data_IF_106198167423
#
_entry.id   IF_106198167423
#
_cell.length_a   1.000
_cell.length_b   1.000
_cell.length_c   1.000
_cell.angle_alpha   90.00
_cell.angle_beta   90.00
_cell.angle_gamma   90.00
#
_symmetry.space_group_name_H-M   'P 1'
#
loop_
_entity.id
_entity.type
_entity.pdbx_description
1 polymer ?
#
# COMPACT_ATOMS: atom_id res chain seq x y z
N UNK A 1 -22.48 11.30 -14.00
CA UNK A 1 -22.29 11.67 -12.40
C UNK A 1 -20.38 11.43 -12.77
N UNK A 2 -19.82 12.20 -11.39
CA UNK A 2 -18.37 12.45 -11.79
C UNK A 2 -17.72 11.27 -10.07
N UNK A 3 -16.76 10.24 -10.39
CA UNK A 3 -16.75 9.83 -9.00
C UNK A 3 -14.77 10.06 -8.83
N UNK A 4 -14.76 10.45 -7.59
CA UNK A 4 -13.57 10.21 -7.11
C UNK A 4 -13.02 8.76 -6.79
N UNK A 5 -11.93 8.40 -7.02
CA UNK A 5 -11.59 7.05 -6.33
C UNK A 5 -10.19 7.48 -5.91
N UNK A 6 -9.59 6.76 -4.52
CA UNK A 6 -8.56 6.78 -4.15
C UNK A 6 -8.53 5.19 -3.61
N UNK A 7 -7.74 4.50 -2.83
CA UNK A 7 -6.73 3.95 -2.33
C UNK A 7 -5.55 3.67 -1.55
N UNK A 8 -5.84 2.24 -0.51
CA UNK A 8 -4.43 1.91 0.27
C UNK A 8 -3.71 3.28 0.68
N UNK A 9 -4.79 4.37 1.95
CA UNK A 9 -4.20 4.99 2.48
C UNK A 9 -3.39 4.64 3.66
N UNK A 10 -3.06 3.78 4.34
CA UNK A 10 -2.91 2.37 5.42
C UNK A 10 -2.52 3.49 6.78
N UNK A 11 -3.55 4.40 7.01
CA UNK A 11 -3.22 5.31 8.04
C UNK A 11 -2.89 4.71 8.82
N UNK A 12 -1.44 5.50 9.20
CA UNK A 12 -1.12 4.88 10.82
C UNK A 12 0.40 6.15 11.27
N UNK A 13 0.76 5.28 12.47
CA UNK A 13 1.62 6.54 13.05
C UNK A 13 3.06 6.79 12.11
N UNK A 14 3.45 5.36 12.00
CA UNK A 14 4.63 5.37 11.04
C UNK A 14 4.81 4.47 9.49
N UNK A 15 5.69 4.96 9.09
CA UNK A 15 5.69 4.16 7.84
C UNK A 15 7.50 3.10 8.11
N UNK A 16 7.73 2.54 6.89
CA UNK A 16 8.70 1.96 7.30
C UNK A 16 10.07 1.85 7.95
N UNK A 17 11.03 3.25 7.46
CA UNK A 17 12.17 4.00 8.19
C UNK A 17 11.78 5.66 8.43
N UNK A 18 10.62 6.26 8.35
CA UNK A 18 9.96 7.30 8.63
C UNK A 18 9.11 7.23 9.36
N UNK A 19 10.62 7.15 10.94
CA UNK A 19 9.66 7.33 12.44
C UNK A 19 10.01 8.32 13.18
N UNK A 20 9.64 9.52 12.71
CA UNK A 20 9.78 10.57 13.40
C UNK A 20 8.82 11.58 13.60
N UNK A 21 8.64 12.43 14.46
CA UNK A 21 7.52 13.30 14.90
C UNK A 21 7.52 14.40 13.80
N UNK A 22 6.08 14.77 13.71
CA UNK A 22 5.92 15.69 13.30
C UNK A 22 5.36 17.04 14.18
N UNK A 23 5.05 18.23 13.67
CA UNK A 23 4.73 19.29 14.79
C UNK A 23 3.82 19.29 15.74
N UNK A 24 2.71 18.18 15.10
CA UNK A 24 1.50 17.61 16.33
C UNK A 24 1.61 16.22 16.14
N UNK A 25 1.49 15.66 15.26
CA UNK A 25 1.35 13.86 15.19
C UNK A 25 2.70 13.57 14.67
N UNK A 26 2.46 12.11 14.15
CA UNK A 26 3.95 11.33 13.89
C UNK A 26 4.08 12.29 12.52
N UNK A 27 5.23 12.33 11.60
CA UNK A 27 5.13 12.94 10.44
C UNK A 27 4.75 12.21 9.39
N UNK A 28 4.40 10.90 9.42
CA UNK A 28 3.40 10.20 8.86
C UNK A 28 1.84 10.45 8.64
N UNK A 29 1.26 10.83 9.71
CA UNK A 29 0.20 11.15 10.06
C UNK A 29 -0.14 12.25 9.97
N UNK A 30 0.93 13.40 9.85
CA UNK A 30 0.61 14.83 8.96
C UNK A 30 0.86 14.90 7.39
N UNK A 31 1.43 13.96 6.82
CA UNK A 31 1.15 13.68 5.54
C UNK A 31 -0.12 13.01 5.21
N UNK A 32 -0.50 11.93 5.87
CA UNK A 32 -1.57 11.30 5.73
C UNK A 32 -3.09 12.58 6.14
N UNK A 33 -2.62 13.52 6.64
CA UNK A 33 -3.75 14.74 6.42
C UNK A 33 -3.70 15.39 5.57
N UNK A 34 -2.62 16.05 5.30
CA UNK A 34 -2.50 16.57 3.83
C UNK A 34 -3.10 16.14 2.84
N UNK A 35 -2.47 14.45 2.67
CA UNK A 35 -3.20 13.95 1.46
C UNK A 35 -4.46 13.36 1.51
N UNK A 36 -5.09 13.56 2.04
CA UNK A 36 -7.01 12.99 2.41
C UNK A 36 -7.53 14.39 2.46
N UNK A 37 -6.78 15.69 2.73
CA UNK A 37 -7.55 17.27 2.77
C UNK A 37 -7.80 17.29 1.48
N UNK A 38 -6.53 16.85 0.90
CA UNK A 38 -5.85 17.34 -0.38
C UNK A 38 -7.29 16.72 -1.49
N UNK A 39 -7.60 14.89 -1.25
CA UNK A 39 -8.51 14.10 -1.93
C UNK A 39 -10.51 15.46 -1.85
N UNK A 40 -10.45 15.28 -0.48
CA UNK A 40 -11.54 16.08 -0.19
C UNK A 40 -12.04 17.70 -1.04
N UNK A 41 -10.84 18.47 -1.40
CA UNK A 41 -9.95 19.24 -2.21
C UNK A 41 -10.81 19.02 -3.34
N UNK A 42 -9.65 17.93 -4.14
CA UNK A 42 -9.96 17.55 -5.37
C UNK A 42 -11.62 16.64 -6.03
N UNK A 43 -12.38 16.22 -4.80
CA UNK A 43 -13.55 15.80 -4.97
C UNK A 43 -14.15 17.26 -5.07
N UNK A 44 -14.48 18.32 -4.33
CA UNK A 44 -14.88 19.71 -4.61
C UNK A 44 -14.58 20.52 -5.90
N UNK A 45 -13.26 20.24 -6.38
CA UNK A 45 -13.06 21.24 -7.40
C UNK A 45 -13.48 20.43 -8.41
N UNK A 46 -13.23 19.33 -8.94
CA UNK A 46 -13.86 18.20 -9.78
C UNK A 46 -15.38 18.11 -9.74
N UNK A 47 -15.96 18.61 -9.05
CA UNK A 47 -17.62 18.67 -8.54
C UNK A 47 -17.89 17.17 -8.56
N UNK A 48 -16.91 16.53 -8.30
CA UNK A 48 -17.42 15.11 -8.19
C UNK A 48 -19.19 14.58 -6.98
N UNK A 49 -19.58 13.55 -7.16
CA UNK A 49 -20.58 12.87 -6.67
C UNK A 49 -20.69 12.30 -5.57
N UNK A 50 -19.87 11.36 -5.81
CA UNK A 50 -19.43 10.28 -5.23
C UNK A 50 -17.65 10.07 -4.46
N UNK A 51 -17.41 10.05 -3.77
CA UNK A 51 -16.19 9.92 -3.51
C UNK A 51 -15.87 7.85 -3.07
N UNK A 52 -15.26 7.37 -3.88
CA UNK A 52 -14.61 5.77 -3.28
C UNK A 52 -13.37 5.37 -2.94
N UNK A 53 -13.00 5.04 -1.79
CA UNK A 53 -12.05 4.48 -0.87
C UNK A 53 -12.03 2.86 -1.00
N UNK A 54 -10.73 2.63 -2.20
CA UNK A 54 -10.82 1.09 -2.17
C UNK A 54 -10.20 0.09 -1.07
N UNK A 55 -10.62 0.50 -0.07
CA UNK A 55 -9.83 -0.10 0.98
C UNK A 55 -8.45 0.33 1.38
N UNK A 56 -8.27 -0.36 2.62
CA UNK A 56 -6.94 -0.21 3.15
C UNK A 56 -6.83 1.17 3.56
N UNK A 57 -7.90 1.62 4.04
CA UNK A 57 -7.69 2.89 4.97
C UNK A 57 -7.00 3.12 5.61
N UNK A 58 -7.18 1.98 7.01
CA UNK A 58 -6.28 1.93 8.20
C UNK A 58 -5.42 0.95 7.73
N UNK A 59 -4.40 1.23 8.05
CA UNK A 59 -3.08 -0.15 8.21
C UNK A 59 -3.50 -1.24 9.04
N UNK A 60 -4.45 -0.82 10.21
CA UNK A 60 -4.49 -2.38 10.81
C UNK A 60 -6.16 -2.08 11.62
N UNK A 61 -6.45 -2.93 12.22
CA UNK A 61 -7.50 -3.33 12.91
C UNK A 61 -7.72 -2.47 14.12
N UNK A 62 -6.79 -2.29 14.54
CA UNK A 62 -6.61 -1.63 15.99
C UNK A 62 -5.93 -0.29 15.81
N UNK A 63 -6.80 0.36 15.73
CA UNK A 63 -6.16 2.02 16.15
C UNK A 63 -5.66 2.46 17.02
N UNK A 64 -4.36 3.62 17.24
CA UNK A 64 -4.32 3.94 18.99
C UNK A 64 -4.91 5.49 19.02
N UNK A 65 -4.61 6.00 20.15
CA UNK A 65 -4.98 7.21 20.22
C UNK A 65 -4.56 8.31 19.41
N UNK A 66 -3.36 8.47 19.02
CA UNK A 66 -2.90 9.29 17.91
C UNK A 66 -3.60 9.05 16.95
N UNK A 67 -3.79 8.16 16.26
CA UNK A 67 -4.55 8.06 14.81
C UNK A 67 -5.96 8.14 14.78
N UNK A 68 -6.32 7.80 15.83
CA UNK A 68 -8.13 8.47 16.17
C UNK A 68 -8.01 9.43 15.98
N UNK A 69 -7.00 10.61 17.00
CA UNK A 69 -7.03 11.80 17.12
C UNK A 69 -6.95 12.36 16.05
N UNK A 70 -5.83 12.07 14.95
CA UNK A 70 -5.45 12.77 14.19
C UNK A 70 -6.68 12.54 12.80
N UNK A 71 -7.45 12.12 12.57
CA UNK A 71 -8.65 11.81 11.85
C UNK A 71 -9.83 13.22 11.91
N UNK A 72 -9.83 13.88 13.03
CA UNK A 72 -10.58 15.04 13.31
C UNK A 72 -9.57 16.35 12.43
N UNK A 73 -8.33 16.14 11.94
CA UNK A 73 -7.90 17.39 11.01
C UNK A 73 -8.30 16.68 9.96
N UNK A 74 -9.18 15.93 9.19
CA UNK A 74 -9.64 15.82 7.93
C UNK A 74 -10.55 16.86 7.81
N UNK A 75 -10.49 17.53 7.19
CA UNK A 75 -11.61 18.27 6.22
C UNK A 75 -12.50 17.95 5.37
N UNK A 76 -13.32 16.58 6.05
CA UNK A 76 -13.86 15.70 5.17
C UNK A 76 -15.59 16.54 4.96
N UNK A 77 -15.46 16.59 3.18
CA UNK A 77 -16.59 17.26 1.99
C UNK A 77 -18.52 16.52 3.13
N UNK A 78 -18.94 17.41 2.28
CA UNK A 78 -20.80 16.70 2.63
C UNK A 78 -20.78 15.63 1.29
N UNK A 79 -20.45 15.31 0.55
CA UNK A 79 -20.22 14.58 -0.36
C UNK A 79 -20.14 13.12 0.15
N UNK A 80 -21.05 12.11 -0.75
CA UNK A 80 -21.02 10.34 -0.38
C UNK A 80 -19.87 10.34 -0.19
N UNK A 81 -19.62 9.37 0.33
CA UNK A 81 -18.35 8.27 0.84
C UNK A 81 -18.65 6.87 0.49
N UNK A 82 -17.79 6.14 0.13
CA UNK A 82 -17.93 4.60 -0.13
C UNK A 82 -17.07 4.38 0.33
N UNK A 83 -16.35 3.55 1.38
CA UNK A 83 -15.31 2.65 2.18
C UNK A 83 -15.66 1.39 1.69
N UNK A 84 -14.44 0.43 0.94
CA UNK A 84 -14.57 -0.76 0.83
C UNK A 84 -13.65 -0.97 2.10
N UNK A 85 -14.26 -2.27 2.79
CA UNK A 85 -12.86 -3.10 3.84
C UNK A 85 -11.86 -3.62 3.07
N UNK A 86 -10.82 -3.29 3.58
CA UNK A 86 -9.68 -3.99 2.86
C UNK A 86 -9.03 -5.23 3.88
N UNK A 87 -8.32 -5.67 3.28
CA UNK A 87 -7.53 -7.18 4.29
C UNK A 87 -6.41 -6.54 5.44
N UNK A 88 -6.30 -5.13 5.60
CA UNK A 88 -5.54 -4.92 7.09
C UNK A 88 -6.53 -4.62 7.75
N UNK A 89 -7.55 -4.21 7.72
CA UNK A 89 -8.73 -3.24 8.39
C UNK A 89 -9.67 -4.38 9.32
N UNK A 90 -9.20 -5.39 8.77
CA UNK A 90 -10.33 -6.95 9.61
C UNK A 90 -9.85 -7.28 10.85
N UNK A 91 -10.27 -7.14 11.50
CA UNK A 91 -10.31 -7.44 13.00
C UNK A 91 -11.10 -9.43 13.03
N UNK A 92 -11.55 -9.73 12.09
CA UNK A 92 -11.74 -11.03 11.88
C UNK A 92 -12.30 -11.56 10.89
N UNK A 93 -12.09 -12.98 10.38
CA UNK A 93 -12.74 -13.46 8.65
C UNK A 93 -13.89 -12.68 7.64
N UNK A 94 -14.63 -12.35 8.72
CA UNK A 94 -15.81 -11.85 8.73
C UNK A 94 -16.09 -10.58 8.19
N UNK A 95 -15.25 -9.32 8.02
CA UNK A 95 -15.22 -8.23 8.29
C UNK A 95 -16.37 -7.50 8.65
N UNK A 96 -16.46 -8.36 9.76
CA UNK A 96 -17.69 -7.77 10.81
C UNK A 96 -17.18 -6.67 11.58
N UNK A 97 -15.67 -7.08 11.90
CA UNK A 97 -15.28 -5.94 13.01
C UNK A 97 -13.60 -5.15 12.06
N UNK A 98 -14.04 -4.22 11.80
CA UNK A 98 -13.08 -3.32 11.07
C UNK A 98 -13.00 -2.45 11.55
N UNK A 99 -12.07 -1.26 11.19
CA UNK A 99 -11.15 -0.39 12.09
C UNK A 99 -12.62 1.05 10.96
N UNK A 100 -12.42 0.37 9.68
CA UNK A 100 -13.12 1.41 8.82
C UNK A 100 -14.93 1.85 9.51
N UNK A 101 -15.17 1.01 10.40
CA UNK A 101 -16.14 1.78 11.16
C UNK A 101 -16.69 2.91 11.85
N UNK A 102 -15.08 3.04 12.17
CA UNK A 102 -15.13 4.57 12.69
C UNK A 102 -15.51 5.59 11.88
N UNK A 103 -15.66 5.67 10.62
CA UNK A 103 -16.50 6.31 9.59
C UNK A 103 -17.81 6.37 9.81
N UNK A 104 -18.58 5.60 10.67
CA UNK A 104 -20.19 5.10 10.58
C UNK A 104 -20.50 6.60 11.02
N UNK A 105 -21.10 7.68 9.76
CA UNK A 105 -21.61 9.28 9.84
C UNK A 105 -22.54 8.71 8.74
N UNK A 106 -23.23 10.15 8.75
CA UNK A 106 -24.20 10.49 7.74
C UNK A 106 -23.09 10.47 6.42
N UNK A 107 -23.67 10.34 5.80
CA UNK A 107 -23.29 10.41 3.89
C UNK A 107 -21.76 9.35 3.76
N UNK A 108 -21.48 8.74 4.94
CA UNK A 108 -20.41 7.70 5.16
C UNK A 108 -20.99 5.87 4.66
N UNK A 109 -20.87 5.52 3.85
CA UNK A 109 -21.16 3.78 3.56
C UNK A 109 -19.56 2.77 3.90
N UNK A 110 -20.18 2.08 4.46
CA UNK A 110 -19.17 1.31 4.73
C UNK A 110 -19.44 -0.18 4.29
N UNK A 111 -18.89 -0.82 2.88
CA UNK A 111 -19.13 -2.12 2.29
C UNK A 111 -18.17 -3.06 2.72
N UNK A 112 -18.90 -4.10 3.55
CA UNK A 112 -18.30 -5.12 4.65
C UNK A 112 -18.99 -5.87 3.40
N UNK A 113 -19.54 -6.34 2.23
CA UNK A 113 -19.68 -7.22 1.13
C UNK A 113 -19.93 -6.40 0.21
N UNK A 114 -20.37 -7.62 -1.34
CA UNK A 114 -20.42 -7.47 -2.59
C UNK A 114 -21.88 -6.94 -2.54
N UNK A 115 -22.09 -5.25 -3.03
CA UNK A 115 -23.49 -4.76 -3.25
C UNK A 115 -22.75 -4.18 -4.27
N UNK A 116 -24.20 -3.86 -4.96
CA UNK A 116 -24.18 -3.32 -6.07
C UNK A 116 -25.12 -1.97 -5.27
N UNK A 117 -24.90 -0.79 -6.51
CA UNK A 117 -26.10 0.94 -5.87
C UNK A 117 -26.02 1.05 -7.33
N UNK A 118 -27.26 0.86 -7.94
CA UNK A 118 -27.86 1.31 -9.31
C UNK A 118 -27.94 2.91 -9.36
N UNK A 119 -27.40 3.96 -10.42
CA UNK A 119 -27.00 4.80 -10.48
C UNK A 119 -28.34 5.24 -11.60
N UNK A 120 -29.71 5.06 -11.83
CA UNK A 120 -30.52 5.38 -12.51
C UNK A 120 -30.19 6.79 -13.90
N UNK A 121 -29.87 7.35 -13.36
CA UNK A 121 -29.97 8.95 -14.05
C UNK A 121 -28.63 8.91 -15.40
N UNK A 122 -27.00 8.01 -14.55
CA UNK A 122 -26.39 7.83 -15.26
C UNK A 122 -26.32 6.31 -15.91
N UNK A 123 -27.26 5.47 -15.59
CA UNK A 123 -26.85 4.49 -16.25
C UNK A 123 -25.98 3.35 -15.79
N UNK A 124 -25.73 3.79 -14.43
CA UNK A 124 -23.99 2.47 -14.44
C UNK A 124 -24.81 1.77 -13.38
N UNK A 125 -24.84 0.15 -12.84
CA UNK A 125 -24.23 -0.85 -11.91
C UNK A 125 -22.52 -0.08 -11.36
N UNK A 126 -22.78 0.45 -9.76
CA UNK A 126 -21.60 0.81 -9.21
C UNK A 126 -21.53 -0.54 -8.20
N UNK A 127 -20.46 -1.75 -8.34
CA UNK A 127 -20.13 -2.70 -7.62
C UNK A 127 -19.24 -2.38 -6.60
N UNK A 128 -19.56 -2.55 -5.67
CA UNK A 128 -18.34 -2.50 -4.47
C UNK A 128 -18.05 -3.94 -4.20
N UNK A 129 -16.99 -4.58 -3.83
CA UNK A 129 -16.48 -5.68 -3.92
C UNK A 129 -14.89 -5.12 -2.65
N UNK A 130 -15.02 -5.16 -1.32
CA UNK A 130 -14.50 -5.19 -0.42
C UNK A 130 -13.48 -6.90 -0.57
N UNK A 131 -12.38 -6.64 0.53
CA UNK A 131 -11.45 -7.93 0.28
C UNK A 131 -12.07 -9.33 0.60
N UNK A 132 -12.16 -10.23 -0.18
CA UNK A 132 -13.11 -10.97 0.06
C UNK A 132 -12.17 -12.29 0.31
N UNK A 133 -12.49 -13.10 1.23
CA UNK A 133 -11.41 -14.00 2.02
C UNK A 133 -11.91 -15.78 1.60
N UNK A 134 -13.01 -15.64 0.79
CA UNK A 134 -13.22 -17.48 0.34
C UNK A 134 -12.82 -17.09 -1.27
N UNK A 135 -12.20 -18.38 -1.29
CA UNK A 135 -11.14 -18.44 -2.13
C UNK A 135 -11.80 -19.54 -3.09
N UNK A 136 -12.82 -20.01 -2.04
CA UNK A 136 -13.82 -21.60 -3.07
C UNK A 136 -14.75 -20.76 -4.29
N UNK A 137 -15.07 -19.42 -4.40
CA UNK A 137 -16.25 -19.20 -5.01
C UNK A 137 -15.29 -18.02 -6.01
N UNK A 138 -15.73 -18.46 -7.37
CA UNK A 138 -15.65 -17.78 -8.56
C UNK A 138 -15.86 -16.21 -8.60
N UNK A 139 -15.00 -15.35 -8.96
CA UNK A 139 -15.46 -14.16 -8.86
C UNK A 139 -17.05 -13.46 -9.84
N UNK A 140 -17.31 -14.58 -10.80
CA UNK A 140 -18.52 -14.87 -11.38
C UNK A 140 -19.69 -14.84 -10.56
N UNK A 141 -19.31 -15.62 -9.62
CA UNK A 141 -20.48 -15.63 -8.77
C UNK A 141 -21.33 -14.82 -7.31
N UNK A 142 -19.86 -13.35 -7.27
CA UNK A 142 -19.75 -12.52 -6.85
C UNK A 142 -20.78 -11.23 -7.56
N UNK A 143 -20.45 -11.72 -9.35
CA UNK A 143 -21.03 -10.30 -9.71
C UNK A 143 -22.18 -10.78 -10.98
N UNK A 144 -22.36 -12.06 -11.45
CA UNK A 144 -23.29 -12.47 -11.80
C UNK A 144 -24.70 -11.88 -11.71
N UNK A 145 -24.69 -11.92 -10.64
CA UNK A 145 -26.33 -11.54 -9.67
C UNK A 145 -26.72 -9.76 -10.12
N UNK A 146 -25.69 -9.33 -10.98
CA UNK A 146 -25.85 -7.75 -10.93
C UNK A 146 -25.46 -7.27 -12.67
N UNK A 147 -25.93 -8.44 -13.44
CA UNK A 147 -25.96 -7.71 -14.93
C UNK A 147 -27.25 -7.13 -15.14
N UNK A 148 -27.62 -6.24 -15.20
CA UNK A 148 -28.46 -5.67 -16.34
C UNK A 148 -28.10 -5.17 -16.95
N UNK A 149 -28.10 -6.10 -18.51
CA UNK A 149 -27.47 -4.76 -19.51
C UNK A 149 -27.99 -3.94 -20.46
N UNK A 150 -28.69 -3.19 -19.93
CA UNK A 150 -29.24 -2.02 -19.68
C UNK A 150 -28.21 -0.61 -19.26
N UNK A 151 -27.24 -1.28 -18.15
CA UNK A 151 -26.15 -0.66 -16.91
C UNK A 151 -24.44 -0.70 -17.80
N UNK A 152 -23.98 0.29 -17.81
CA UNK A 152 -22.58 0.30 -17.63
C UNK A 152 -21.81 -0.28 -15.93
N UNK A 153 -21.49 -1.56 -16.14
CA UNK A 153 -20.42 -2.02 -14.97
C UNK A 153 -19.23 -1.49 -14.46
N UNK A 154 -19.12 -0.64 -13.44
CA UNK A 154 -17.69 -0.34 -13.23
C UNK A 154 -17.79 -0.76 -11.47
N UNK A 155 -16.80 -1.61 -11.53
CA UNK A 155 -16.41 -2.33 -10.13
C UNK A 155 -15.05 -1.81 -9.40
N UNK A 156 -15.51 -1.12 -7.99
CA UNK A 156 -14.86 -1.23 -7.17
C UNK A 156 -13.96 -2.22 -6.29
N UNK A 157 -12.93 -2.37 -6.55
CA UNK A 157 -12.35 -3.41 -5.31
C UNK A 157 -11.02 -3.44 -4.67
N UNK A 158 -11.50 -4.52 -4.09
CA UNK A 158 -9.80 -3.86 -2.91
C UNK A 158 -9.55 -5.92 -2.93
N UNK A 159 -9.01 -6.25 -4.02
CA UNK A 159 -8.64 -7.87 -4.25
C UNK A 159 -7.55 -8.04 -4.90
N UNK A 160 -6.86 -9.51 -4.49
CA UNK A 160 -5.72 -9.60 -5.15
C UNK A 160 -6.00 -10.09 -6.69
N UNK A 161 -5.36 -9.93 -7.96
CA UNK A 161 -5.64 -9.88 -9.23
C UNK A 161 -4.63 -11.42 -9.81
N UNK A 162 -4.93 -12.42 -10.38
CA UNK A 162 -4.17 -13.13 -10.87
C UNK A 162 -3.62 -13.00 -12.15
N UNK A 163 -2.81 -13.40 -12.77
CA UNK A 163 -2.05 -12.51 -14.33
C UNK A 163 -1.29 -11.61 -14.07
N UNK A 164 -1.02 -10.46 -13.07
CA UNK A 164 -0.01 -9.65 -12.85
C UNK A 164 1.02 -9.81 -12.72
N UNK A 165 1.90 -9.08 -13.24
CA UNK A 165 3.27 -8.93 -12.95
C UNK A 165 3.94 -8.27 -11.54
N UNK A 166 4.08 -9.11 -10.83
CA UNK A 166 4.95 -8.58 -9.70
C UNK A 166 6.54 -8.56 -9.51
N UNK A 167 7.05 -7.58 -9.96
CA UNK A 167 8.37 -7.91 -9.94
C UNK A 167 8.91 -9.00 -10.78
N UNK A 168 9.26 -10.69 -10.21
CA UNK A 168 9.91 -11.32 -11.23
C UNK A 168 9.15 -12.49 -11.03
N UNK A 169 7.85 -12.28 -10.46
CA UNK A 169 6.85 -13.52 -10.54
C UNK A 169 5.67 -13.23 -10.98
N UNK A 170 4.53 -13.64 -11.82
CA UNK A 170 3.29 -13.50 -11.76
C UNK A 170 2.51 -14.10 -10.90
N UNK A 171 1.70 -13.16 -10.57
CA UNK A 171 0.56 -13.60 -9.78
C UNK A 171 -0.11 -14.53 -9.63
N UNK A 172 -0.47 -15.70 -9.71
CA UNK A 172 -1.17 -17.03 -9.35
C UNK A 172 -2.40 -16.80 -8.12
N UNK A 173 -2.65 -15.87 -7.53
CA UNK A 173 -3.65 -15.67 -6.60
C UNK A 173 -4.49 -14.52 -7.29
N UNK A 174 -6.12 -14.70 -6.70
CA UNK A 174 -6.98 -13.56 -6.79
C UNK A 174 -7.74 -13.72 -8.05
N UNK A 175 -8.18 -12.83 -8.76
CA UNK A 175 -9.31 -13.01 -9.49
C UNK A 175 -8.71 -12.68 -10.88
N UNK A 176 -9.33 -13.66 -12.02
CA UNK A 176 -8.91 -13.98 -12.96
C UNK A 176 -9.10 -12.88 -13.87
N UNK A 177 -8.07 -12.23 -14.75
CA UNK A 177 -7.99 -10.77 -15.98
C UNK A 177 -9.69 -10.89 -16.50
N UNK A 178 -9.57 -12.21 -17.35
CA UNK A 178 -10.84 -12.46 -18.22
C UNK A 178 -11.87 -12.82 -17.77
N UNK A 179 -12.67 -13.17 -16.22
CA UNK A 179 -13.39 -13.03 -15.46
C UNK A 179 -13.84 -12.19 -15.19
N UNK A 180 -12.98 -10.83 -15.03
CA UNK A 180 -13.52 -9.84 -14.62
C UNK A 180 -13.48 -9.10 -16.00
N UNK A 181 -13.11 -9.18 -16.76
CA UNK A 181 -12.87 -8.27 -18.68
C UNK A 181 -14.19 -8.97 -19.12
N UNK A 182 -14.84 -10.03 -18.82
CA UNK A 182 -16.34 -10.73 -19.16
C UNK A 182 -17.42 -9.91 -18.30
N UNK A 183 -17.24 -8.97 -17.26
CA UNK A 183 -18.38 -9.18 -16.57
C UNK A 183 -18.40 -7.73 -16.22
N UNK A 184 -17.72 -6.68 -16.82
CA UNK A 184 -17.63 -5.37 -16.18
C UNK A 184 -16.77 -4.44 -17.47
N UNK A 185 -17.56 -3.35 -17.55
CA UNK A 185 -17.11 -2.61 -18.58
C UNK A 185 -15.52 -1.93 -17.94
N UNK A 186 -15.83 -1.38 -17.06
CA UNK A 186 -14.14 -0.93 -15.83
C UNK A 186 -13.95 -1.60 -14.33
N UNK A 187 -12.86 -2.01 -14.05
CA UNK A 187 -12.52 -2.27 -12.57
C UNK A 187 -11.51 -1.52 -12.38
N UNK A 188 -11.79 -1.07 -11.37
CA UNK A 188 -10.55 -0.57 -10.38
C UNK A 188 -10.17 -0.81 -8.93
N UNK A 189 -8.84 -1.06 -8.78
CA UNK A 189 -8.51 -2.28 -7.67
C UNK A 189 -7.83 -1.13 -6.98
N UNK A 190 -7.78 -1.08 -5.33
CA UNK A 190 -6.94 -1.20 -4.36
C UNK A 190 -6.23 -2.79 -4.00
N UNK A 191 -5.51 -2.99 -3.12
CA UNK A 191 -4.36 -3.85 -2.42
C UNK A 191 -3.45 -3.66 -2.78
N UNK A 192 -2.56 -3.52 -3.96
CA UNK A 192 -1.69 -3.20 -4.53
C UNK A 192 -1.34 -2.16 -4.74
N UNK A 193 -0.18 -1.81 -4.28
CA UNK A 193 0.55 0.04 -3.79
C UNK A 193 0.82 0.53 -4.92
N UNK A 194 1.65 -0.01 -5.86
CA UNK A 194 1.96 0.41 -7.37
C UNK A 194 0.96 0.60 -8.00
N UNK A 195 0.44 1.82 -8.67
CA UNK A 195 -0.83 2.02 -9.56
C UNK A 195 -0.09 1.48 -11.48
N UNK A 196 -1.15 0.71 -11.55
CA UNK A 196 -0.78 0.45 -13.18
C UNK A 196 -2.18 -0.03 -13.82
N UNK A 197 -2.13 0.28 -15.09
CA UNK A 197 -3.07 0.06 -16.24
C UNK A 197 -2.82 -1.57 -16.57
N UNK A 198 -3.61 -2.39 -16.34
CA UNK A 198 -3.01 -3.66 -16.66
C UNK A 198 -3.73 -3.99 -17.62
N UNK A 199 -4.84 -3.68 -18.19
CA UNK A 199 -5.52 -3.75 -19.54
C UNK A 199 -6.19 -2.49 -19.76
N UNK A 200 -7.50 -2.54 -20.47
CA UNK A 200 -7.88 -1.58 -20.99
C UNK A 200 -9.22 -0.82 -20.56
N UNK A 201 -9.62 -2.18 -19.20
CA UNK A 201 -10.70 -2.60 -18.62
C UNK A 201 -10.39 -2.50 -16.86
N UNK A 202 -8.97 -2.92 -16.68
CA UNK A 202 -8.24 -3.48 -15.11
C UNK A 202 -7.11 -2.15 -15.03
N UNK A 203 -7.79 -1.47 -13.83
CA UNK A 203 -6.98 -0.37 -13.47
C UNK A 203 -6.50 -0.80 -11.74
N UNK A 204 -5.43 -1.47 -11.17
CA UNK A 204 -4.82 -0.80 -10.24
C UNK A 204 -4.61 0.56 -9.94
N UNK A 205 -5.16 1.09 -9.05
CA UNK A 205 -5.25 2.27 -8.46
C UNK A 205 -3.66 3.01 -7.86
N UNK A 206 -3.48 1.84 -7.50
CA UNK A 206 -1.95 2.39 -6.20
C UNK A 206 -2.48 3.15 -4.81
N UNK A 207 -1.16 3.07 -4.44
CA UNK A 207 -1.62 3.62 -2.82
C UNK A 207 -1.83 5.07 -2.80
N UNK A 208 -2.33 5.96 -2.18
CA UNK A 208 -2.23 7.79 -2.27
C UNK A 208 -1.58 8.34 -1.88
N UNK A 209 -0.23 7.54 -0.96
CA UNK A 209 0.86 7.86 -0.96
C UNK A 209 1.64 6.73 -0.37
N UNK A 210 3.02 6.81 -0.47
CA UNK A 210 3.96 5.61 -0.15
C UNK A 210 3.77 5.02 1.25
N UNK A 211 4.35 3.66 1.16
CA UNK A 211 4.43 2.74 3.16
C UNK A 211 5.85 2.53 2.80
N UNK A 212 6.82 1.76 2.18
CA UNK A 212 7.27 1.32 2.09
C UNK A 212 8.32 1.37 0.68
N UNK A 213 9.70 0.72 1.00
CA UNK A 213 10.48 0.45 -0.31
C UNK A 213 10.22 -0.38 -1.45
N UNK A 214 9.05 -1.28 -1.08
CA UNK A 214 8.58 -1.80 -2.39
C UNK A 214 7.60 -1.62 -3.42
N UNK A 215 7.46 -0.60 -2.77
CA UNK A 215 6.94 0.72 -4.12
C UNK A 215 8.52 1.27 -4.83
N UNK A 216 7.55 1.79 -6.05
CA UNK A 216 9.15 2.15 -6.75
C UNK A 216 8.70 3.63 -7.67
N UNK A 217 8.95 4.39 -6.96
CA UNK A 217 8.64 6.41 -7.09
C UNK A 217 9.17 6.42 -8.59
N UNK A 218 10.25 5.68 -8.88
CA UNK A 218 10.93 6.00 -10.26
C UNK A 218 9.37 5.24 -11.27
N UNK A 219 8.78 5.03 -11.51
CA UNK A 219 7.62 4.24 -12.60
C UNK A 219 6.42 4.57 -12.34
N UNK A 220 5.96 4.56 -10.92
CA UNK A 220 4.78 4.97 -10.21
C UNK A 220 4.57 6.51 -9.45
N UNK A 221 3.19 6.97 -10.11
CA UNK A 221 2.92 8.18 -9.17
C UNK A 221 1.90 6.93 -7.70
N UNK A 222 1.75 8.44 -7.32
CA UNK A 222 0.10 8.10 -6.03
C UNK A 222 -0.64 9.16 -6.77
N UNK A 223 -1.85 8.14 -7.32
CA UNK A 223 -2.91 9.44 -7.50
C UNK A 223 -4.40 9.40 -7.02
N UNK A 224 -4.90 9.99 -7.58
CA UNK A 224 -6.32 9.45 -7.57
C UNK A 224 -6.91 9.64 -8.79
N UNK A 225 -8.19 9.16 -9.18
CA UNK A 225 -8.55 9.09 -10.26
C UNK A 225 -10.29 9.58 -10.17
N UNK A 226 -10.58 10.35 -11.10
CA UNK A 226 -11.74 11.54 -11.47
C UNK A 226 -12.44 10.76 -12.68
N UNK A 227 -13.39 10.05 -12.28
CA UNK A 227 -13.99 9.19 -13.52
C UNK A 227 -15.41 9.97 -14.11
N UNK A 228 -15.44 10.00 -14.93
CA UNK A 228 -16.83 10.58 -15.68
C UNK A 228 -17.72 8.87 -16.18
N UNK A 229 -18.76 8.96 -15.59
CA UNK A 229 -19.26 7.53 -15.19
C UNK A 229 -20.36 7.49 -16.87
N UNK A 230 -20.65 8.51 -17.51
CA UNK A 230 -21.73 8.19 -18.55
C UNK A 230 -20.24 7.95 -19.83
N UNK A 231 -19.11 8.25 -19.99
CA UNK A 231 -17.90 7.85 -20.73
C UNK A 231 -17.13 6.88 -20.42
N UNK A 232 -17.10 6.93 -19.35
CA UNK A 232 -15.81 5.92 -18.49
C UNK A 232 -14.25 6.70 -19.03
N UNK A 233 -14.47 7.98 -19.23
CA UNK A 233 -13.41 8.69 -19.65
C UNK A 233 -12.82 9.11 -17.90
N UNK A 234 -11.53 8.90 -17.33
CA UNK A 234 -11.35 9.17 -16.62
C UNK A 234 -9.55 9.78 -16.43
N UNK A 235 -9.67 10.75 -15.53
CA UNK A 235 -8.09 11.27 -14.95
C UNK A 235 -7.48 10.78 -13.96
N UNK A 236 -6.19 10.49 -14.12
CA UNK A 236 -5.23 10.12 -12.55
C UNK A 236 -4.48 11.80 -12.60
N UNK A 237 -4.91 12.07 -11.55
CA UNK A 237 -4.15 13.82 -10.82
C UNK A 237 -3.18 12.93 -9.90
N UNK A 238 -1.83 13.47 -9.85
CA UNK A 238 -0.83 12.83 -8.77
C UNK A 238 -1.57 13.68 -7.44
N UNK A 239 -1.19 13.09 -6.30
CA UNK A 239 -1.14 13.43 -4.93
C UNK A 239 0.41 14.33 -4.67
N UNK A 240 0.54 16.03 -4.66
CA UNK A 240 1.10 16.60 -4.46
C UNK A 240 1.97 16.42 -3.05
N UNK A 241 1.67 15.99 -2.05
CA UNK A 241 2.11 15.41 -0.62
C UNK A 241 3.27 14.19 -0.78
N UNK A 242 2.26 13.52 -1.55
CA UNK A 242 2.78 11.50 -1.86
C UNK A 242 4.15 11.47 -1.13
N UNK A 243 4.05 10.50 -0.04
CA UNK A 243 6.07 9.93 0.79
C UNK A 243 6.24 9.35 -1.08
N UNK A 244 7.61 9.36 -1.69
CA UNK A 244 8.26 8.71 -2.43
C UNK A 244 9.26 7.87 -2.10
N UNK A 245 8.96 6.62 -2.15
CA UNK A 245 10.05 5.47 -1.90
C UNK A 245 11.18 5.20 -3.07
N UNK A 246 12.48 5.12 -3.05
CA UNK A 246 13.42 5.04 -4.28
C UNK A 246 14.66 4.12 -2.77
N UNK A 247 15.47 3.19 -4.26
CA UNK A 247 16.04 2.54 -3.96
C UNK A 247 17.15 2.57 -4.79
N UNK A 248 18.46 3.01 -4.33
CA UNK A 248 19.53 4.14 -5.33
C UNK A 248 21.15 2.78 -4.58
N UNK A 249 21.60 2.91 -6.25
CA UNK A 249 22.84 1.99 -5.87
C UNK A 249 23.95 3.32 -6.05
N UNK A 250 24.63 3.59 -5.15
CA UNK A 250 25.63 4.11 -6.15
C UNK A 250 27.48 3.37 -5.66
N UNK A 251 27.63 2.28 -6.08
CA UNK A 251 27.98 1.05 -6.26
C UNK A 251 28.61 1.58 -7.58
N UNK A 252 27.79 1.42 -8.48
CA UNK A 252 28.02 1.20 -9.50
C UNK A 252 27.67 2.60 -10.12
N UNK A 253 26.99 3.53 -9.80
CA UNK A 253 26.64 4.35 -10.83
C UNK A 253 26.37 5.85 -9.35
N UNK A 254 26.55 7.01 -10.27
CA UNK A 254 26.46 7.99 -9.45
C UNK A 254 24.91 8.24 -9.52
N UNK A 255 23.90 8.56 -8.09
CA UNK A 255 22.54 8.80 -8.24
C UNK A 255 22.39 10.52 -8.46
N UNK A 256 21.58 10.35 -8.74
CA UNK A 256 21.24 11.59 -9.12
C UNK A 256 20.02 12.44 -8.49
N UNK A 257 20.18 13.27 -7.46
CA UNK A 257 19.26 13.03 -5.88
C UNK A 257 18.13 14.51 -6.56
N UNK A 258 18.77 15.32 -7.89
CA UNK A 258 17.93 16.03 -8.44
C UNK A 258 16.67 15.59 -9.25
N UNK A 259 16.72 14.81 -9.41
CA UNK A 259 15.55 13.73 -10.28
C UNK A 259 14.45 13.39 -9.57
N UNK A 260 14.73 13.32 -8.42
CA UNK A 260 14.04 13.15 -6.87
C UNK A 260 12.96 13.82 -7.09
N UNK A 261 11.28 13.56 -6.54
CA UNK A 261 10.23 14.07 -6.35
C UNK A 261 10.38 14.82 -5.03
N UNK A 262 9.27 15.53 -4.70
CA UNK A 262 9.25 15.96 -3.58
C UNK A 262 8.54 14.95 -2.36
N UNK A 263 9.37 15.10 -0.74
CA UNK A 263 9.00 13.90 -0.10
C UNK A 263 9.81 12.83 0.19
N UNK A 264 10.70 12.45 -0.50
CA UNK A 264 11.43 11.24 -1.08
C UNK A 264 12.00 10.54 -0.13
N UNK A 265 11.68 9.91 0.41
CA UNK A 265 12.50 8.49 0.92
C UNK A 265 13.49 7.62 0.28
N UNK A 266 14.39 7.16 0.92
CA UNK A 266 15.93 6.76 -0.06
C UNK A 266 16.59 5.98 0.70
N UNK A 267 16.30 4.53 0.30
CA UNK A 267 17.84 3.76 0.67
C UNK A 267 19.04 3.51 -0.05
N UNK A 268 19.97 4.32 0.13
CA UNK A 268 21.11 4.02 -0.80
C UNK A 268 22.37 3.28 -0.51
N UNK A 269 22.52 2.29 -1.05
CA UNK A 269 23.81 1.54 -1.29
C UNK A 269 24.92 2.09 -1.73
N UNK A 270 26.17 2.46 -1.04
CA UNK A 270 27.13 2.73 -0.87
C UNK A 270 28.49 1.71 -0.78
N UNK A 271 29.80 2.13 -0.94
CA UNK A 271 30.98 1.74 -0.49
C UNK A 271 31.26 2.11 0.79
N UNK A 272 31.64 1.33 2.06
CA UNK A 272 32.26 2.04 3.04
C UNK A 272 32.90 3.40 2.55
N UNK A 273 33.85 3.37 2.12
CA UNK A 273 34.35 4.93 1.44
C UNK A 273 34.21 6.12 1.55
N UNK A 274 32.81 5.23 0.71
CA UNK A 274 32.56 7.07 0.18
C UNK A 274 30.88 6.75 1.35
N UNK A 275 30.42 6.55 2.41
CA UNK A 275 29.55 6.59 2.97
C UNK A 275 29.68 7.78 3.59
N UNK A 276 30.45 8.71 3.96
CA UNK A 276 29.97 9.88 4.78
C UNK A 276 29.90 10.94 3.74
N UNK A 277 30.56 11.06 2.43
CA UNK A 277 30.22 11.63 1.01
C UNK A 277 28.61 11.52 1.06
N UNK A 278 28.15 10.34 1.08
CA UNK A 278 26.75 10.50 0.46
C UNK A 278 26.21 11.20 1.58
N UNK A 279 26.22 10.95 3.13
CA UNK A 279 25.81 11.24 3.84
C UNK A 279 25.49 12.70 3.94
N UNK A 280 26.77 13.83 3.85
CA UNK A 280 26.59 14.86 3.77
C UNK A 280 25.60 15.52 2.05
N UNK A 281 25.82 14.50 0.96
CA UNK A 281 25.23 14.90 -0.12
C UNK A 281 23.08 14.65 0.22
N UNK A 282 23.28 13.78 0.66
CA UNK A 282 21.77 13.53 0.96
C UNK A 282 21.30 14.75 1.93
N UNK A 283 21.69 15.24 2.84
CA UNK A 283 21.47 15.92 3.89
C UNK A 283 21.31 17.22 3.61
N UNK A 284 21.87 17.83 1.97
CA UNK A 284 22.22 18.81 1.39
C UNK A 284 20.85 18.90 0.28
N UNK A 285 20.27 18.32 0.44
CA UNK A 285 18.93 17.68 -0.41
C UNK A 285 17.60 17.55 -0.14
N UNK A 286 16.90 19.22 -0.68
CA UNK A 286 16.10 19.36 0.04
C UNK A 286 14.92 18.35 0.07
N UNK A 287 14.60 17.95 -1.25
CA UNK A 287 13.31 16.77 -1.32
C UNK A 287 13.85 16.00 -0.66
N UNK A 288 14.68 15.07 -0.28
CA UNK A 288 14.85 13.97 0.55
C UNK A 288 14.45 14.04 2.41
N UNK A 289 13.40 13.21 2.85
CA UNK A 289 12.85 13.56 3.68
C UNK A 289 13.56 12.66 5.09
N UNK A 290 14.26 11.54 4.51
CA UNK A 290 14.65 10.52 5.71
C UNK A 290 15.47 9.49 4.40
N UNK A 291 16.51 8.90 4.71
CA UNK A 291 17.41 7.95 4.17
C UNK A 291 17.89 6.89 5.22
N UNK A 292 18.04 5.98 4.35
CA UNK A 292 18.86 4.76 4.95
C UNK A 292 20.32 4.47 4.23
N UNK A 293 21.58 4.46 5.06
CA UNK A 293 22.29 3.96 3.77
C UNK A 293 23.02 2.78 4.19
N UNK A 294 22.79 1.96 3.03
CA UNK A 294 23.62 0.35 3.25
C UNK A 294 24.90 0.37 2.68
N UNK A 295 26.08 0.23 3.64
CA UNK A 295 27.42 0.22 3.34
C UNK A 295 27.69 -1.43 3.12
N UNK A 296 28.39 -1.07 2.18
CA UNK A 296 29.22 -2.17 1.01
C UNK A 296 30.66 -2.63 1.52
N UNK A 297 31.40 -3.49 2.32
CA UNK A 297 32.60 -3.17 2.58
C UNK A 297 33.52 -4.36 1.51
N UNK A 298 34.71 -3.24 1.54
CA UNK A 298 35.62 -4.08 0.11
C UNK A 298 36.17 -5.78 1.10
N UNK A 299 35.03 -6.79 -0.17
CA UNK A 299 35.68 -7.93 0.52
C UNK A 299 37.39 -8.06 0.36
N UNK A 300 37.78 -7.97 0.84
CA UNK A 300 39.54 -8.20 0.64
C UNK A 300 39.96 -9.73 0.02
N UNK A 301 40.77 -10.16 -0.55
CA UNK A 301 40.79 -11.28 -0.90
C UNK A 301 41.20 -11.83 -0.43
N UNK A 302 40.76 -12.99 -0.14
CA UNK A 302 40.46 -14.26 0.16
C UNK A 302 42.35 -15.05 0.37
N UNK A 303 43.31 -14.61 -0.09
CA UNK A 303 44.41 -14.70 0.21
C UNK A 303 45.16 -13.93 1.35
N UNK A 304 44.57 -13.26 2.39
CA UNK A 304 45.13 -12.91 3.70
C UNK A 304 44.38 -13.45 4.31
N UNK A 305 43.92 -14.70 4.46
CA UNK A 305 42.07 -14.54 5.31
C UNK A 305 42.38 -16.42 6.10
N UNK A 306 43.63 -17.43 4.83
CA UNK A 306 44.15 -18.57 5.47
C UNK A 306 45.22 -18.31 6.79
N UNK A 307 45.29 -17.23 7.41
CA UNK A 307 46.65 -17.41 8.69
C UNK A 307 45.38 -16.71 9.61
N UNK A 308 44.11 -16.45 9.83
CA UNK A 308 43.05 -16.36 10.72
C UNK A 308 41.55 -16.75 10.69
N UNK A 309 41.88 -17.82 10.04
CA UNK A 309 40.31 -18.82 10.02
C UNK A 309 40.53 -19.95 11.74
N UNK A 310 41.28 -19.50 12.06
CA UNK A 310 41.16 -20.77 13.74
C UNK A 310 40.39 -19.80 14.60
N UNK A 311 39.80 -19.07 14.62
CA UNK A 311 39.31 -18.18 15.60
C UNK A 311 37.92 -17.96 15.32
N UNK A 312 37.17 -17.87 13.80
CA UNK A 312 35.69 -17.00 14.29
C UNK A 312 35.18 -17.48 13.23
N UNK A 313 34.75 -18.95 13.43
CA UNK A 313 33.74 -19.90 13.03
C UNK A 313 32.54 -19.83 14.32
N UNK A 314 31.73 -18.81 14.52
CA UNK A 314 30.52 -18.64 15.63
C UNK A 314 29.78 -19.65 15.14
N UNK A 315 29.40 -20.81 15.44
CA UNK A 315 28.30 -21.48 15.40
C UNK A 315 26.68 -20.78 15.36
N UNK A 316 26.35 -20.13 14.53
CA UNK A 316 25.01 -19.05 15.02
C UNK A 316 23.86 -20.01 15.27
N UNK A 317 23.58 -21.03 14.70
CA UNK A 317 22.89 -22.45 14.96
C UNK A 317 22.90 -22.69 16.13
N UNK A 318 23.99 -22.76 16.86
CA UNK A 318 24.03 -23.28 18.45
C UNK A 318 24.19 -21.72 19.64
N UNK A 319 24.11 -20.64 19.17
CA UNK A 319 23.86 -19.54 19.31
C UNK A 319 22.14 -19.04 19.62
N UNK A 320 21.51 -19.16 18.56
CA UNK A 320 20.06 -19.06 18.38
C UNK A 320 19.36 -20.44 18.87
N UNK A 321 20.28 -21.41 19.26
CA UNK A 321 19.53 -22.52 20.38
C UNK A 321 20.03 -22.24 21.67
N UNK A 322 20.67 -21.58 21.77
CA UNK A 322 21.34 -20.89 23.17
C UNK A 322 20.53 -20.10 23.94
N UNK A 323 20.20 -19.16 23.17
CA UNK A 323 19.36 -17.85 23.11
C UNK A 323 17.60 -18.50 23.50
N UNK A 324 17.46 -19.24 22.46
CA UNK A 324 15.90 -19.66 22.99
C UNK A 324 15.52 -20.68 23.95
N UNK A 325 16.21 -21.06 24.07
CA UNK A 325 16.62 -22.04 25.03
C UNK A 325 16.92 -21.58 26.83
N UNK A 326 17.74 -20.27 27.13
CA UNK A 326 17.91 -19.83 27.87
C UNK A 326 16.76 -18.77 28.30
N UNK A 327 15.88 -18.16 26.87
CA UNK A 327 14.79 -16.86 27.15
C UNK A 327 13.80 -18.03 27.49
N UNK A 328 13.55 -19.26 27.16
CA UNK A 328 12.08 -19.78 27.17
C UNK A 328 11.98 -21.27 27.85
N UNK A 329 13.28 -21.85 28.06
CA UNK A 329 13.74 -22.54 28.83
C UNK A 329 13.69 -23.59 28.15
N UNK A 330 14.00 -24.94 28.62
CA UNK A 330 14.65 -26.55 27.94
C UNK A 330 13.40 -27.46 28.18
N UNK A 331 12.03 -26.95 27.98
CA UNK A 331 11.11 -27.94 28.41
C UNK A 331 11.25 -28.84 26.38
N UNK A 332 10.83 -30.43 26.68
CA UNK A 332 10.88 -31.39 25.30
C UNK A 332 10.47 -30.73 24.16
N UNK A 333 9.14 -30.45 24.70
CA UNK A 333 8.57 -29.29 23.11
C UNK A 333 9.18 -28.27 22.78
N UNK A 334 10.35 -27.60 23.47
CA UNK A 334 10.93 -26.49 23.15
C UNK A 334 12.15 -26.97 22.55
N UNK A 335 12.45 -28.09 22.93
CA UNK A 335 13.52 -28.79 22.54
C UNK A 335 13.86 -29.52 20.74
N UNK A 336 12.23 -30.02 20.92
CA UNK A 336 11.36 -30.87 19.27
C UNK A 336 11.54 -29.73 18.29
N UNK A 337 10.80 -28.88 18.43
CA UNK A 337 10.14 -27.80 17.81
C UNK A 337 11.88 -27.19 17.52
N UNK A 338 12.43 -26.91 18.52
CA UNK A 338 14.07 -25.75 18.26
C UNK A 338 14.75 -26.92 17.00
N UNK A 339 14.78 -28.33 17.39
CA UNK A 339 15.12 -28.79 16.30
C UNK A 339 14.51 -29.45 14.97
N UNK A 340 13.28 -29.02 14.85
CA UNK A 340 12.71 -28.76 13.48
C UNK A 340 12.96 -27.98 12.77
N UNK A 341 13.25 -26.77 13.33
CA UNK A 341 13.56 -25.26 12.55
C UNK A 341 14.72 -25.06 12.54
N UNK A 342 15.90 -26.00 13.07
CA UNK A 342 17.16 -25.55 13.26
C UNK A 342 17.91 -26.56 11.98
N UNK A 343 17.06 -27.77 11.52
CA UNK A 343 17.67 -28.35 10.38
C UNK A 343 17.93 -27.87 9.06
#
# INVERSE_FOLDING_TARGET
MKILVFGDCHWSTYSSILRKRGSLFSYRLENLIQSMNWVEEQAKNNKVNLIVGLGDFFDKEALNSEEITALKEINWSNIEHHFLIGNHEMGRNDLFYSSTYIFNKSNFYIENGPIVRQHKESKINAVFLPYILNPDKSFLEYVKTFSDTNYKTVIFSHNDIAGIQMGKFVSKSGFDIKDIEECCDLFINGHLHNGEKITDRVINLGNLTGQNFSEDAYKYSHNIMILDTKTLEYELIENPYAINFYRLDAVNHTPNFASLKKNAVITLRCMEKDSDGWAEDIKNCPNIIESRILIEREVLPKESVDSAKDGLVSDHISEFKKYVTETLGASDIVLEELEEVCK
#
